data_IF_235329679843
#
_entry.id   IF_235329679843
#
_cell.length_a   1.000
_cell.length_b   1.000
_cell.length_c   1.000
_cell.angle_alpha   90.00
_cell.angle_beta   90.00
_cell.angle_gamma   90.00
#
_symmetry.space_group_name_H-M   'P 1'
#
loop_
_entity.id
_entity.type
_entity.pdbx_description
1 polymer ?
#
# COMPACT_ATOMS: atom_id res chain seq x y z
N UNK A 1 -23.76 -18.19 0.57
CA UNK A 1 -22.17 -19.01 0.58
C UNK A 1 -21.46 -19.34 -0.66
N UNK A 2 -20.88 -18.02 -0.59
CA UNK A 2 -19.62 -17.73 -2.16
C UNK A 2 -18.59 -17.24 -1.38
N UNK A 3 -17.74 -17.77 -0.61
CA UNK A 3 -16.31 -16.99 -0.45
C UNK A 3 -15.81 -17.09 -1.69
N UNK A 4 -14.79 -16.11 -2.18
CA UNK A 4 -13.71 -15.93 -2.90
C UNK A 4 -12.10 -17.18 -2.30
N UNK A 5 -12.48 -18.64 -2.76
CA UNK A 5 -11.39 -19.00 -2.20
C UNK A 5 -10.13 -18.37 -3.34
N UNK A 6 -8.94 -18.76 -2.70
CA UNK A 6 -7.67 -18.56 -3.39
C UNK A 6 -7.28 -19.70 -3.88
N UNK A 7 -7.04 -20.16 -5.11
CA UNK A 7 -6.71 -21.28 -5.95
C UNK A 7 -5.03 -20.95 -6.98
N UNK A 8 -4.12 -21.66 -6.50
CA UNK A 8 -2.67 -21.74 -6.45
C UNK A 8 -2.67 -22.84 -7.95
N UNK A 9 -2.58 -22.15 -8.94
CA UNK A 9 -2.12 -23.75 -9.66
C UNK A 9 -0.95 -23.31 -10.05
N UNK A 10 0.27 -24.26 -9.80
CA UNK A 10 1.56 -24.32 -9.57
C UNK A 10 1.81 -25.51 -10.76
N UNK A 11 2.38 -24.62 -11.95
CA UNK A 11 3.17 -24.94 -13.31
C UNK A 11 4.76 -25.69 -13.41
N UNK A 12 5.24 -27.20 -13.34
CA UNK A 12 6.34 -27.54 -13.27
C UNK A 12 7.04 -27.88 -14.10
N UNK A 13 7.72 -27.57 -14.73
CA UNK A 13 8.34 -28.57 -16.11
C UNK A 13 9.48 -29.46 -15.25
N UNK A 14 9.28 -30.81 -15.56
CA UNK A 14 10.29 -31.90 -14.92
C UNK A 14 11.20 -31.88 -15.98
N UNK A 15 11.35 -31.61 -17.21
CA UNK A 15 12.41 -31.39 -17.90
C UNK A 15 13.34 -30.57 -17.95
N UNK A 16 13.41 -29.23 -17.31
CA UNK A 16 13.60 -28.18 -17.04
C UNK A 16 14.24 -28.03 -15.21
N UNK A 17 13.64 -29.29 -14.69
CA UNK A 17 13.46 -28.99 -13.03
C UNK A 17 13.27 -27.92 -12.51
N UNK A 18 12.21 -27.08 -12.88
CA UNK A 18 12.14 -25.99 -12.52
C UNK A 18 10.54 -25.52 -12.71
N UNK A 19 10.06 -24.18 -12.00
CA UNK A 19 8.64 -23.63 -11.64
C UNK A 19 8.83 -23.04 -13.44
N UNK A 20 7.67 -22.87 -13.63
CA UNK A 20 6.93 -22.12 -15.00
C UNK A 20 6.08 -21.24 -14.75
N UNK A 21 5.19 -21.43 -13.68
CA UNK A 21 3.87 -20.57 -13.91
C UNK A 21 3.19 -20.90 -12.24
N UNK A 22 3.08 -19.62 -11.68
CA UNK A 22 2.16 -19.86 -10.71
C UNK A 22 0.94 -18.75 -11.28
N UNK A 23 -0.37 -19.22 -10.70
CA UNK A 23 -1.79 -18.88 -11.22
C UNK A 23 -2.30 -18.50 -9.78
N UNK A 24 -2.81 -17.41 -9.71
CA UNK A 24 -3.37 -17.24 -8.85
C UNK A 24 -4.92 -17.09 -8.99
N UNK A 25 -5.82 -17.93 -8.69
CA UNK A 25 -7.26 -18.02 -9.22
C UNK A 25 -8.31 -17.18 -8.01
N UNK A 26 -9.41 -16.66 -8.14
CA UNK A 26 -10.54 -16.37 -7.04
C UNK A 26 -11.77 -17.15 -7.47
N UNK A 27 -12.09 -17.76 -6.75
CA UNK A 27 -13.52 -18.58 -7.04
C UNK A 27 -14.90 -18.26 -7.19
N UNK A 28 -15.19 -16.70 -6.94
CA UNK A 28 -16.17 -15.77 -7.72
C UNK A 28 -15.45 -15.11 -8.71
N UNK A 29 -15.98 -16.39 -10.22
CA UNK A 29 -15.48 -15.48 -11.14
C UNK A 29 -15.71 -13.85 -11.76
N UNK A 30 -16.10 -13.08 -10.51
CA UNK A 30 -16.56 -11.71 -11.16
C UNK A 30 -14.90 -10.72 -11.42
N UNK A 31 -14.00 -11.25 -10.52
CA UNK A 31 -12.72 -10.85 -10.73
C UNK A 31 -11.68 -11.35 -11.98
N UNK A 32 -12.29 -11.99 -12.91
CA UNK A 32 -11.39 -12.68 -13.83
C UNK A 32 -11.15 -11.90 -14.83
N UNK A 33 -11.70 -10.86 -14.87
CA UNK A 33 -12.01 -9.61 -16.60
C UNK A 33 -10.77 -8.87 -16.12
N UNK A 34 -9.94 -8.48 -15.12
CA UNK A 34 -9.05 -7.79 -14.92
C UNK A 34 -7.74 -9.15 -15.37
N UNK A 35 -7.51 -9.02 -16.69
CA UNK A 35 -5.97 -10.48 -17.08
C UNK A 35 -4.53 -9.24 -16.29
N UNK A 36 -4.65 -9.09 -15.32
CA UNK A 36 -3.43 -8.62 -14.39
C UNK A 36 -2.92 -9.81 -13.89
N UNK A 37 -1.94 -10.14 -14.94
CA UNK A 37 -1.18 -11.13 -14.55
C UNK A 37 0.51 -10.76 -13.22
N UNK A 38 -0.02 -9.68 -13.24
CA UNK A 38 1.37 -9.00 -12.11
C UNK A 38 1.65 -10.15 -10.76
N UNK A 39 0.72 -10.27 -10.24
CA UNK A 39 0.17 -11.29 -9.50
C UNK A 39 1.59 -12.66 -9.21
N UNK A 40 0.47 -12.83 -10.18
CA UNK A 40 1.09 -14.15 -10.97
C UNK A 40 2.54 -14.27 -11.50
N UNK A 41 2.92 -13.59 -12.02
CA UNK A 41 4.37 -13.10 -12.67
C UNK A 41 5.16 -12.86 -11.34
N UNK A 42 5.02 -12.30 -10.21
CA UNK A 42 5.70 -11.77 -9.06
C UNK A 42 5.87 -13.34 -8.33
N UNK A 43 4.59 -14.14 -8.40
CA UNK A 43 4.43 -15.22 -7.10
C UNK A 43 5.52 -16.44 -8.15
N UNK A 44 5.36 -16.22 -9.42
CA UNK A 44 6.21 -17.60 -10.00
C UNK A 44 7.63 -16.92 -9.92
N UNK A 45 7.85 -15.83 -10.46
CA UNK A 45 9.60 -15.43 -9.99
C UNK A 45 9.75 -15.87 -8.37
N UNK A 46 9.31 -15.31 -7.32
CA UNK A 46 10.04 -15.68 -6.10
C UNK A 46 9.68 -17.24 -6.07
N UNK A 47 8.57 -18.26 -6.49
CA UNK A 47 8.80 -19.84 -6.07
C UNK A 47 9.83 -19.86 -7.22
N UNK A 48 10.57 -19.36 -8.31
CA UNK A 48 11.64 -20.40 -8.84
C UNK A 48 12.70 -20.09 -8.57
N UNK A 49 13.00 -18.85 -7.41
CA UNK A 49 14.39 -19.00 -6.96
C UNK A 49 14.27 -18.95 -5.42
N UNK A 50 15.17 -19.85 -5.06
CA UNK A 50 14.76 -20.52 -3.72
C UNK A 50 15.33 -19.30 -2.50
N UNK A 51 16.08 -18.36 -3.07
CA UNK A 51 16.23 -17.36 -2.23
C UNK A 51 15.46 -16.49 -1.76
N UNK A 52 14.22 -16.48 -2.89
CA UNK A 52 12.89 -15.42 -2.44
C UNK A 52 11.85 -16.43 -2.08
N UNK A 53 11.95 -17.91 -1.59
CA UNK A 53 10.91 -18.68 -0.92
C UNK A 53 10.08 -18.05 0.10
N UNK A 54 10.84 -16.97 1.13
CA UNK A 54 10.34 -16.70 2.12
C UNK A 54 9.34 -15.34 1.87
N UNK A 55 9.74 -15.05 0.47
CA UNK A 55 8.83 -13.65 0.28
C UNK A 55 7.70 -14.30 -0.05
N UNK A 56 7.28 -15.41 -0.84
CA UNK A 56 6.47 -16.24 -1.75
C UNK A 56 5.29 -16.75 -0.40
N UNK A 57 5.60 -17.18 0.33
CA UNK A 57 5.17 -17.39 1.97
C UNK A 57 4.60 -16.17 2.23
N UNK A 58 5.46 -15.32 2.37
CA UNK A 58 4.66 -13.69 2.52
C UNK A 58 3.25 -13.31 2.12
N UNK A 59 3.72 -13.68 0.63
CA UNK A 59 2.92 -13.07 -0.29
C UNK A 59 1.34 -14.13 -0.05
N UNK A 60 1.64 -15.59 -0.24
CA UNK A 60 0.74 -16.16 0.05
C UNK A 60 -0.34 -15.54 1.30
N UNK A 61 0.52 -15.32 2.82
CA UNK A 61 -0.06 -15.37 3.92
C UNK A 61 -0.87 -13.83 4.26
N UNK A 62 0.04 -12.71 3.11
CA UNK A 62 -1.14 -11.75 3.14
C UNK A 62 -2.04 -11.85 2.35
N UNK A 63 -2.01 -12.21 1.05
CA UNK A 63 -3.87 -13.27 0.56
C UNK A 63 -4.55 -13.63 0.76
N UNK A 64 -4.19 -14.68 1.76
CA UNK A 64 -5.31 -15.57 2.68
C UNK A 64 -5.76 -14.67 3.75
N UNK A 65 -4.79 -13.53 4.36
CA UNK A 65 -5.24 -12.71 6.04
C UNK A 65 -6.01 -12.14 5.27
N UNK A 66 -6.32 -11.29 3.82
CA UNK A 66 -7.34 -10.36 3.31
C UNK A 66 -8.69 -11.18 2.70
N UNK A 67 -8.30 -12.30 2.31
CA UNK A 67 -9.74 -13.55 2.32
C UNK A 67 -10.17 -13.75 3.03
N UNK A 68 -9.53 -13.78 4.65
CA UNK A 68 -9.77 -14.71 5.74
C UNK A 68 -10.55 -13.28 6.40
N UNK A 69 -9.93 -12.26 6.39
CA UNK A 69 -11.30 -10.85 7.30
C UNK A 69 -12.43 -10.98 5.90
N UNK A 70 -12.22 -10.46 4.67
CA UNK A 70 -13.35 -10.54 4.05
C UNK A 70 -14.45 -11.52 4.29
N UNK A 71 -14.33 -12.81 4.35
CA UNK A 71 -14.79 -13.75 5.16
C UNK A 71 -15.42 -13.60 6.11
N UNK A 72 -14.88 -13.06 7.08
CA UNK A 72 -15.33 -13.15 8.51
C UNK A 72 -16.15 -11.80 8.83
N UNK A 73 -16.20 -10.67 8.20
CA UNK A 73 -16.69 -9.18 8.28
C UNK A 73 -16.93 -8.98 7.59
N UNK A 74 -18.36 -10.07 7.01
CA UNK A 74 -19.24 -9.34 5.67
C UNK A 74 -19.99 -8.25 6.32
N UNK A 75 -20.38 -6.88 5.55
CA UNK A 75 -20.31 -7.03 4.38
C UNK A 75 -18.86 -6.67 3.38
N UNK A 76 -17.93 -6.22 4.77
CA UNK A 76 -16.13 -6.01 3.76
C UNK A 76 -15.16 -6.40 2.77
N UNK A 77 -15.63 -5.94 2.14
CA UNK A 77 -14.56 -7.14 0.70
C UNK A 77 -13.06 -6.31 1.12
N UNK A 78 -12.27 -6.89 1.48
CA UNK A 78 -10.88 -6.23 1.91
C UNK A 78 -10.16 -5.92 0.30
N UNK A 79 -10.29 -7.03 -0.48
CA UNK A 79 -9.84 -6.57 -1.97
C UNK A 79 -10.31 -5.39 -2.81
N UNK A 80 -11.54 -5.18 -2.54
CA UNK A 80 -11.92 -4.05 -2.93
C UNK A 80 -11.20 -2.91 -1.97
N UNK A 81 -11.42 -2.71 -1.04
CA UNK A 81 -10.48 -1.71 0.23
C UNK A 81 -9.31 -1.80 -0.43
N UNK A 82 -8.31 -2.74 -0.75
CA UNK A 82 -7.06 -2.60 -1.13
C UNK A 82 -6.81 -1.93 -2.78
N UNK A 83 -7.83 -2.27 -3.48
CA UNK A 83 -8.16 -2.15 -5.05
C UNK A 83 -8.31 -0.39 -4.95
N UNK A 84 -9.12 -0.23 -4.11
CA UNK A 84 -9.46 1.51 -3.98
C UNK A 84 -8.19 2.30 -3.47
N UNK A 85 -7.39 1.88 -2.64
CA UNK A 85 -6.11 2.56 -2.10
C UNK A 85 -5.27 2.63 -3.30
N UNK A 86 -5.51 1.46 -4.12
CA UNK A 86 -4.33 1.16 -5.45
C UNK A 86 -4.43 2.78 -6.44
N UNK A 87 -5.85 2.54 -6.62
CA UNK A 87 -6.91 3.87 -7.81
C UNK A 87 -6.10 5.22 -6.96
N UNK A 88 -6.55 5.29 -5.85
CA UNK A 88 -6.06 6.74 -5.28
C UNK A 88 -4.92 7.16 -5.39
N UNK A 89 -4.03 6.19 -5.36
CA UNK A 89 -2.67 6.52 -5.29
C UNK A 89 -2.28 6.65 -7.05
N UNK A 90 -2.57 5.40 -7.64
CA UNK A 90 -2.76 6.26 -8.99
C UNK A 90 -2.81 7.66 -9.79
N UNK A 91 -3.84 7.88 -9.63
CA UNK A 91 -4.84 8.98 -9.91
C UNK A 91 -3.74 10.16 -9.18
N UNK A 92 -3.13 10.03 -7.98
CA UNK A 92 -2.42 10.98 -7.84
C UNK A 92 -1.43 11.55 -8.24
N UNK A 93 -0.61 10.15 -8.34
CA UNK A 93 0.99 9.64 -9.22
C UNK A 93 0.47 10.47 -10.92
N UNK A 94 -0.71 10.37 -11.79
CA UNK A 94 -0.61 10.72 -12.50
C UNK A 94 -1.32 12.02 -13.08
N UNK A 95 -1.87 12.68 -11.89
CA UNK A 95 -1.86 14.23 -11.49
C UNK A 95 -0.90 14.55 -11.63
N UNK A 96 0.48 14.52 -10.98
CA UNK A 96 1.54 14.78 -10.51
C UNK A 96 2.73 14.76 -11.94
N UNK A 97 2.41 13.45 -12.29
CA UNK A 97 3.03 13.39 -13.79
C UNK A 97 2.83 14.14 -15.23
N UNK A 98 1.42 14.66 -15.31
CA UNK A 98 0.59 15.30 -15.58
C UNK A 98 1.75 16.65 -15.40
N UNK A 99 1.39 17.26 -14.37
CA UNK A 99 2.58 18.76 -13.63
C UNK A 99 3.67 18.88 -14.09
N UNK A 100 4.65 17.88 -14.05
CA UNK A 100 6.20 17.86 -13.61
C UNK A 100 6.54 17.02 -15.38
N UNK A 101 5.30 17.06 -16.55
CA UNK A 101 5.67 16.89 -17.73
C UNK A 101 6.36 15.25 -17.53
N UNK A 102 5.92 14.58 -17.02
CA UNK A 102 6.88 13.38 -17.02
C UNK A 102 8.13 12.91 -15.88
N UNK A 103 8.58 14.00 -15.04
CA UNK A 103 10.04 13.85 -14.39
C UNK A 103 9.93 12.99 -12.97
N UNK A 104 9.57 11.98 -13.57
CA UNK A 104 9.80 10.78 -12.02
C UNK A 104 10.16 11.38 -11.40
N UNK A 105 12.00 11.65 -11.04
CA UNK A 105 12.78 11.80 -9.99
C UNK A 105 12.30 12.99 -9.53
N UNK A 106 11.58 14.39 -9.61
CA UNK A 106 10.90 14.89 -9.26
C UNK A 106 9.71 14.51 -8.57
N UNK A 107 8.90 13.58 -8.83
CA UNK A 107 7.79 12.72 -8.13
C UNK A 107 8.15 12.80 -6.91
N UNK A 108 9.42 11.96 -7.20
CA UNK A 108 10.13 11.05 -6.02
C UNK A 108 10.14 11.88 -5.14
N UNK A 109 11.12 13.16 -4.64
CA UNK A 109 11.85 13.99 -4.10
C UNK A 109 11.02 15.18 -3.46
N UNK A 110 9.84 15.57 -4.47
CA UNK A 110 8.80 16.93 -3.97
C UNK A 110 7.59 16.18 -4.00
N UNK A 111 7.06 15.33 -4.27
CA UNK A 111 5.70 14.96 -4.40
C UNK A 111 5.03 13.69 -3.71
N UNK A 112 3.89 13.27 -3.81
CA UNK A 112 3.35 11.67 -2.80
C UNK A 112 4.54 10.53 -3.29
N UNK A 113 4.98 10.31 -4.06
CA UNK A 113 6.00 9.08 -3.92
C UNK A 113 5.29 8.72 -5.78
N UNK A 114 6.31 7.45 -6.16
CA UNK A 114 6.04 6.60 -6.67
C UNK A 114 4.97 5.28 -6.68
N UNK A 115 3.94 5.22 -7.57
CA UNK A 115 3.64 3.82 -7.60
C UNK A 115 4.18 2.49 -7.67
N UNK A 116 4.55 1.80 -6.47
CA UNK A 116 5.23 0.48 -7.48
C UNK A 116 4.52 -0.84 -6.90
N UNK A 117 3.43 -0.72 -7.69
CA UNK A 117 2.32 -2.22 -7.37
C UNK A 117 3.12 -3.71 -7.33
N UNK A 118 2.89 -4.47 -6.86
CA UNK A 118 2.63 -5.81 -6.51
C UNK A 118 4.94 -6.06 -6.72
N UNK A 119 5.81 -4.82 -5.84
CA UNK A 119 6.93 -5.20 -6.07
C UNK A 119 7.85 -6.00 -5.01
N UNK A 120 8.22 -6.92 -5.02
CA UNK A 120 8.42 -8.05 -3.82
C UNK A 120 7.13 -8.40 -3.28
N UNK A 121 6.38 -7.44 -2.55
CA UNK A 121 5.14 -7.65 -2.11
C UNK A 121 4.02 -7.85 -3.01
N UNK A 122 2.87 -8.88 -2.81
CA UNK A 122 1.48 -8.68 -3.50
C UNK A 122 0.98 -7.30 -2.44
N UNK A 123 0.48 -6.20 -3.59
CA UNK A 123 -0.64 -5.16 -2.93
C UNK A 123 0.36 -4.13 -2.96
N UNK A 124 -0.77 -2.77 -2.87
CA UNK A 124 -0.04 -1.48 -3.14
C UNK A 124 1.07 -1.07 -2.86
N UNK A 125 2.10 -0.61 -3.29
CA UNK A 125 3.37 0.31 -2.37
C UNK A 125 3.60 1.47 -3.18
N UNK A 126 4.13 2.17 -2.29
CA UNK A 126 4.39 3.90 -2.59
C UNK A 126 5.87 3.92 -2.38
N UNK A 127 6.97 4.07 -2.88
CA UNK A 127 8.21 4.84 -3.25
C UNK A 127 8.19 6.14 -2.85
N UNK A 128 8.98 6.65 -1.85
CA UNK A 128 8.72 7.78 -1.06
C UNK A 128 9.71 8.56 -0.63
N UNK A 129 11.30 7.59 -0.77
CA UNK A 129 12.39 8.30 -0.47
C UNK A 129 13.58 7.08 -0.87
N UNK A 130 15.09 7.70 -1.58
CA UNK A 130 16.36 6.87 -1.92
C UNK A 130 17.00 7.91 -1.04
N UNK A 131 17.93 7.20 -0.91
CA UNK A 131 19.74 8.08 -1.15
C UNK A 131 20.33 9.07 -2.05
N UNK A 132 20.87 10.12 -2.19
CA UNK A 132 21.10 10.78 -3.44
C UNK A 132 21.77 10.10 -4.25
N UNK A 133 22.50 9.43 -4.01
CA UNK A 133 23.73 8.47 -4.62
C UNK A 133 22.62 7.55 -5.54
N UNK A 134 21.92 7.01 -5.10
CA UNK A 134 20.93 5.50 -5.99
C UNK A 134 20.22 6.67 -6.87
N UNK A 135 19.33 7.91 -6.18
CA UNK A 135 18.44 8.79 -7.10
C UNK A 135 19.73 9.32 -8.47
N UNK A 136 20.48 9.29 -8.10
CA UNK A 136 21.41 9.90 -10.05
C UNK A 136 21.62 8.72 -10.45
N UNK A 137 22.06 7.83 -10.04
CA UNK A 137 22.27 5.89 -10.57
C UNK A 137 21.06 5.88 -11.40
N UNK A 138 19.74 6.12 -10.64
CA UNK A 138 18.52 5.38 -11.85
C UNK A 138 18.27 6.40 -13.30
N UNK A 139 18.30 5.39 -14.00
CA UNK A 139 17.87 6.29 -15.75
C UNK A 139 16.22 6.08 -15.51
N UNK A 140 15.70 7.47 -15.07
CA UNK A 140 14.30 7.96 -14.70
C UNK A 140 13.35 7.86 -16.02
N UNK A 141 14.29 8.04 -17.37
CA UNK A 141 13.80 8.18 -18.90
C UNK A 141 13.47 6.57 -19.21
N UNK A 142 13.73 5.47 -18.40
CA UNK A 142 13.58 4.16 -19.02
C UNK A 142 12.69 3.73 -17.61
N UNK A 143 12.64 3.83 -16.68
CA UNK A 143 11.75 3.54 -15.69
C UNK A 143 10.41 4.52 -15.51
N UNK A 144 10.30 5.56 -16.28
CA UNK A 144 8.79 6.12 -16.68
C UNK A 144 8.17 4.85 -16.74
N UNK A 145 8.45 4.56 -18.12
CA UNK A 145 7.60 3.37 -18.81
C UNK A 145 7.76 2.15 -18.52
N UNK A 146 8.32 1.71 -17.24
CA UNK A 146 8.30 0.54 -16.67
C UNK A 146 7.29 0.82 -15.58
N UNK A 147 7.18 2.14 -14.73
CA UNK A 147 6.40 2.47 -14.25
C UNK A 147 4.63 2.84 -14.12
N UNK A 148 4.50 3.26 -15.75
CA UNK A 148 3.13 2.76 -16.41
C UNK A 148 2.78 1.60 -16.64
N UNK A 149 3.61 1.10 -16.94
CA UNK A 149 3.10 -0.35 -17.56
C UNK A 149 2.76 -1.22 -16.30
N UNK A 150 3.53 -0.50 -14.96
CA UNK A 150 3.32 -1.63 -13.58
C UNK A 150 4.24 -2.74 -13.96
N UNK A 151 5.04 -2.80 -14.67
CA UNK A 151 6.18 -3.68 -14.63
C UNK A 151 6.98 -3.55 -13.24
N UNK A 152 8.24 -4.61 -12.89
CA UNK A 152 9.28 -4.76 -11.93
C UNK A 152 10.47 -4.08 -12.39
N UNK A 153 11.28 -3.81 -12.04
CA UNK A 153 12.74 -3.27 -12.12
C UNK A 153 13.75 -3.38 -11.06
N UNK A 154 14.51 -3.72 -11.63
CA UNK A 154 15.73 -4.07 -10.24
C UNK A 154 15.88 -2.63 -9.03
N UNK A 155 16.03 -1.44 -9.63
CA UNK A 155 16.24 -0.36 -9.32
C UNK A 155 15.00 0.22 -8.49
N UNK A 156 13.63 -0.53 -8.50
CA UNK A 156 12.34 -0.78 -7.26
C UNK A 156 13.06 -1.18 -5.93
N UNK A 157 14.19 -1.70 -6.06
CA UNK A 157 14.44 -2.58 -4.98
C UNK A 157 15.40 -1.90 -4.01
N UNK A 158 16.15 -0.62 -4.22
CA UNK A 158 17.05 0.53 -3.57
C UNK A 158 16.18 1.68 -3.21
N UNK A 159 15.23 1.99 -3.69
CA UNK A 159 13.71 2.73 -3.10
C UNK A 159 13.40 2.16 -2.03
N UNK A 160 13.00 3.60 -1.00
CA UNK A 160 12.08 2.90 0.44
C UNK A 160 10.82 3.00 -0.06
N UNK A 161 10.45 2.44 0.21
CA UNK A 161 8.71 1.98 -0.03
C UNK A 161 7.86 1.94 1.56
N UNK A 162 6.53 2.20 0.98
CA UNK A 162 5.38 2.29 2.14
C UNK A 162 4.70 1.05 1.59
N UNK A 163 5.14 0.11 2.27
CA UNK A 163 3.56 -1.37 1.51
C UNK A 163 2.29 -0.97 2.96
N UNK A 164 1.65 -0.77 1.74
CA UNK A 164 -0.38 -0.92 2.23
C UNK A 164 -0.78 -2.12 2.38
N UNK A 165 -1.16 -1.97 3.53
CA UNK A 165 -2.26 -3.80 3.63
C UNK A 165 -3.53 -3.18 4.91
N UNK A 166 -4.15 -4.14 5.32
CA UNK A 166 -4.92 -4.81 6.04
C UNK A 166 -4.76 -5.13 7.32
N UNK A 167 -4.94 -5.05 8.52
CA UNK A 167 -5.71 -5.77 9.86
C UNK A 167 -6.49 -5.70 10.73
N UNK A 168 -6.85 -6.40 11.55
CA UNK A 168 -7.48 -6.49 12.74
C UNK A 168 -7.63 -5.18 13.78
N UNK A 169 -8.66 -4.32 13.32
CA UNK A 169 -8.64 -3.47 14.43
C UNK A 169 -9.07 -3.80 15.64
N UNK A 170 -8.91 -2.47 16.70
CA UNK A 170 -10.15 -2.34 18.04
C UNK A 170 -11.26 -1.37 17.69
N UNK A 171 -11.21 -1.00 16.78
CA UNK A 171 -12.35 0.07 16.85
C UNK A 171 -13.02 -0.38 15.34
N UNK A 172 -14.38 0.01 15.20
CA UNK A 172 -15.27 0.10 13.55
C UNK A 172 -14.44 1.24 12.76
N UNK A 173 -14.44 0.74 11.55
CA UNK A 173 -14.38 1.85 10.71
C UNK A 173 -15.39 1.84 9.58
N UNK A 174 -15.54 2.74 8.55
CA UNK A 174 -15.95 2.42 7.36
C UNK A 174 -15.04 2.47 6.30
N UNK A 175 -15.98 1.63 5.53
CA UNK A 175 -15.28 1.24 4.29
C UNK A 175 -16.50 1.44 3.00
N UNK A 176 -16.05 1.94 1.74
CA UNK A 176 -16.86 2.37 0.64
C UNK A 176 -17.69 0.99 0.12
N UNK A 177 -18.44 1.49 -0.10
CA UNK A 177 -19.69 0.47 -1.42
C UNK A 177 -18.99 -0.06 -1.99
N UNK A 178 -19.51 -1.30 -2.59
CA UNK A 178 -18.93 -2.29 -4.00
C UNK A 178 -19.01 -1.35 -5.16
N UNK A 179 -19.96 -0.34 -5.30
CA UNK A 179 -19.76 0.59 -6.41
C UNK A 179 -18.91 2.02 -6.98
N UNK A 180 -18.53 1.79 -5.56
CA UNK A 180 -17.48 2.70 -5.85
C UNK A 180 -15.78 2.44 -5.62
N UNK A 181 -15.19 2.72 -6.63
CA UNK A 181 -13.84 2.23 -6.55
C UNK A 181 -12.81 3.00 -6.31
N UNK A 182 -12.89 4.13 -5.38
CA UNK A 182 -11.51 4.85 -4.85
C UNK A 182 -12.17 5.94 -3.93
N UNK A 183 -11.68 6.79 -2.78
CA UNK A 183 -11.95 7.57 -1.99
C UNK A 183 -11.80 9.18 -2.89
N UNK A 184 -10.42 9.08 -3.41
CA UNK A 184 -9.58 10.48 -4.17
C UNK A 184 -11.17 10.90 -4.81
N UNK A 185 -11.62 12.29 -4.82
CA UNK A 185 -12.68 12.99 -5.51
C UNK A 185 -11.95 12.82 -6.98
N UNK A 186 -12.71 12.88 -8.01
CA UNK A 186 -11.92 12.99 -8.99
C UNK A 186 -12.65 14.42 -9.58
N UNK A 187 -12.00 15.25 -10.07
CA UNK A 187 -12.85 16.25 -10.55
C UNK A 187 -14.26 16.35 -11.99
N UNK A 188 -14.50 15.16 -12.66
CA UNK A 188 -15.26 15.22 -12.80
C UNK A 188 -16.95 14.96 -12.12
N UNK A 189 -17.99 15.39 -13.04
CA UNK A 189 -18.97 15.78 -12.08
C UNK A 189 -19.90 14.40 -11.81
N UNK A 190 -19.04 14.31 -10.74
CA UNK A 190 -19.92 13.13 -9.60
C UNK A 190 -21.22 14.13 -9.26
N UNK A 191 -22.22 13.37 -9.38
CA UNK A 191 -23.50 13.69 -8.06
C UNK A 191 -23.38 14.50 -6.77
N UNK A 192 -23.34 15.98 -6.61
CA UNK A 192 -22.94 16.48 -5.86
C UNK A 192 -24.13 16.19 -4.80
N UNK A 193 -25.39 15.96 -4.83
CA UNK A 193 -26.31 15.78 -3.97
C UNK A 193 -26.01 14.22 -3.40
N UNK A 194 -25.59 13.10 -3.83
CA UNK A 194 -25.24 12.21 -3.40
C UNK A 194 -24.20 12.11 -2.68
N UNK A 195 -23.16 12.56 -3.15
CA UNK A 195 -21.75 12.78 -2.19
C UNK A 195 -22.09 13.68 -0.88
N UNK A 196 -22.70 14.55 -1.05
CA UNK A 196 -23.38 15.48 0.41
C UNK A 196 -24.21 14.70 1.17
N UNK A 197 -24.96 13.88 0.99
CA UNK A 197 -25.65 13.17 1.78
C UNK A 197 -24.95 12.08 2.66
N UNK A 198 -24.05 11.30 1.46
CA UNK A 198 -23.22 10.59 2.00
C UNK A 198 -21.77 10.62 2.55
N UNK A 199 -21.35 11.63 2.71
CA UNK A 199 -19.82 11.40 2.74
C UNK A 199 -19.80 13.00 3.57
N UNK A 200 -18.82 13.02 4.24
CA UNK A 200 -17.86 14.50 4.62
C UNK A 200 -16.47 14.61 3.55
N UNK A 201 -16.65 15.91 2.97
CA UNK A 201 -15.24 15.31 2.33
C UNK A 201 -14.64 16.51 3.12
N UNK A 202 -13.18 15.86 3.22
CA UNK A 202 -12.29 16.42 4.12
C UNK A 202 -11.64 17.40 3.43
N UNK A 203 -11.56 18.95 3.34
CA UNK A 203 -10.48 19.41 3.16
C UNK A 203 -8.90 19.23 4.26
N UNK A 204 -8.08 18.82 3.07
CA UNK A 204 -7.21 18.43 4.12
C UNK A 204 -6.96 19.19 5.40
N UNK A 205 -6.54 18.79 6.32
CA UNK A 205 -5.74 19.31 7.61
C UNK A 205 -4.93 20.71 7.38
N UNK A 206 -5.18 21.64 7.49
CA UNK A 206 -4.45 22.90 6.66
C UNK A 206 -2.78 22.71 7.27
N UNK A 207 -2.06 22.20 6.86
CA UNK A 207 -0.06 22.14 6.79
C UNK A 207 0.56 21.35 6.03
N UNK A 208 -0.30 20.60 5.14
CA UNK A 208 0.58 19.95 4.38
C UNK A 208 0.60 20.15 2.78
N UNK A 209 1.23 21.40 2.45
CA UNK A 209 1.61 22.03 1.32
C UNK A 209 2.44 20.78 0.51
N UNK A 210 1.97 20.11 0.02
CA UNK A 210 2.20 18.90 -1.02
C UNK A 210 2.95 19.64 -2.65
N UNK A 211 3.79 20.17 -2.57
CA UNK A 211 4.76 21.17 -3.72
C UNK A 211 4.30 20.95 -4.87
N UNK A 212 4.02 19.70 -5.62
CA UNK A 212 3.68 20.01 -6.78
C UNK A 212 2.09 19.94 -7.33
N UNK A 213 1.11 19.32 -6.17
CA UNK A 213 0.00 19.44 -6.71
C UNK A 213 -1.08 21.02 -6.00
N UNK A 214 -1.12 22.22 -7.20
CA UNK A 214 -1.51 23.30 -6.53
C UNK A 214 -2.87 23.63 -5.91
N UNK A 215 -3.71 22.50 -6.23
CA UNK A 215 -5.14 22.33 -5.65
C UNK A 215 -4.90 21.03 -4.73
N UNK A 216 -5.43 21.13 -3.25
CA UNK A 216 -5.84 19.96 -2.68
C UNK A 216 -5.97 19.23 -3.07
N UNK A 217 -5.94 17.88 -2.72
CA UNK A 217 -6.65 16.63 -2.72
C UNK A 217 -7.97 16.58 -1.95
N UNK A 218 -8.78 16.17 -2.44
CA UNK A 218 -9.94 15.97 -1.45
C UNK A 218 -10.76 14.21 -1.77
N UNK A 219 -11.07 14.30 -0.40
CA UNK A 219 -10.80 12.52 -0.08
C UNK A 219 -12.59 12.27 0.37
N UNK A 220 -13.21 11.25 0.09
CA UNK A 220 -14.25 10.96 0.78
C UNK A 220 -14.33 10.18 1.89
N UNK A 221 -14.75 10.92 3.00
CA UNK A 221 -15.02 9.93 4.31
C UNK A 221 -16.65 9.72 4.51
N UNK A 222 -16.69 8.35 4.76
CA UNK A 222 -18.03 7.93 5.12
C UNK A 222 -18.44 8.32 6.62
N UNK A 223 -19.88 8.75 6.08
CA UNK A 223 -20.99 9.63 7.54
C UNK A 223 -21.04 8.04 8.35
N UNK A 224 -20.95 8.54 9.39
CA UNK A 224 -21.42 7.48 10.36
C UNK A 224 -23.04 7.20 10.28
N UNK A 225 -23.68 8.46 10.36
CA UNK A 225 -25.02 7.82 9.92
C UNK A 225 -25.93 7.25 8.86
N UNK A 226 -24.97 7.49 7.53
CA UNK A 226 -24.94 6.58 6.34
C UNK A 226 -25.28 4.98 6.14
N UNK A 227 -26.42 4.59 5.64
CA UNK A 227 -26.74 3.17 5.91
C UNK A 227 -26.35 2.41 4.78
N UNK A 228 -25.56 3.52 3.50
CA UNK A 228 -24.75 2.72 2.30
C UNK A 228 -23.37 1.93 2.76
N UNK A 229 -22.58 2.25 4.06
CA UNK A 229 -21.28 2.04 4.21
C UNK A 229 -21.66 0.14 5.30
N UNK A 230 -20.80 -0.38 5.24
CA UNK A 230 -20.05 -1.17 5.96
C UNK A 230 -19.16 -0.93 6.96
N UNK A 231 -19.61 -1.24 8.09
CA UNK A 231 -18.93 -1.34 9.05
C UNK A 231 -17.56 -2.23 9.58
N UNK A 232 -16.60 -2.14 9.66
CA UNK A 232 -15.92 -3.14 10.29
C UNK A 232 -14.73 -2.94 10.92
N UNK A 233 -14.13 -4.17 11.76
CA UNK A 233 -12.80 -4.03 13.16
C UNK A 233 -11.62 -4.21 12.25
N UNK A 234 -11.43 -3.83 11.09
CA UNK A 234 -10.24 -3.90 10.46
C UNK A 234 -9.70 -2.13 9.58
N UNK A 235 -8.28 -2.46 9.79
CA UNK A 235 -7.90 -0.88 9.41
C UNK A 235 -6.89 -1.24 8.39
N UNK A 236 -6.55 -0.03 7.35
CA UNK A 236 -5.23 0.15 6.60
C UNK A 236 -3.99 -0.13 7.94
N UNK A 237 -3.03 -0.25 7.67
CA UNK A 237 -1.69 -0.17 8.06
C UNK A 237 -0.75 -0.39 7.04
N UNK A 238 0.41 0.65 7.71
CA UNK A 238 1.49 1.31 6.76
C UNK A 238 2.32 0.47 7.24
N UNK A 239 3.61 -0.39 6.44
CA UNK A 239 4.76 -0.90 6.89
C UNK A 239 5.70 -0.33 6.00
N UNK A 240 6.77 0.34 6.28
CA UNK A 240 7.92 0.90 5.50
C UNK A 240 9.30 -0.47 5.18
N UNK A 241 9.67 -0.07 4.32
CA UNK A 241 10.43 -1.14 4.15
C UNK A 241 11.56 -0.42 2.96
N UNK A 242 12.67 -0.81 3.35
CA UNK A 242 13.37 -1.30 4.57
C UNK A 242 12.84 -0.40 5.84
N UNK A 243 12.84 -0.70 6.95
CA UNK A 243 12.69 0.09 8.11
C UNK A 243 13.51 1.22 8.27
N UNK A 244 13.38 2.60 7.92
CA UNK A 244 13.89 4.34 8.22
C UNK A 244 14.54 4.06 9.96
N UNK A 245 15.45 3.68 10.63
CA UNK A 245 15.83 4.18 11.71
C UNK A 245 15.29 5.84 12.29
N UNK A 246 14.70 6.44 12.63
CA UNK A 246 14.09 7.53 13.33
C UNK A 246 14.30 7.40 14.59
N UNK A 247 14.89 8.94 14.75
CA UNK A 247 14.44 9.35 16.44
C UNK A 247 12.85 9.15 16.83
N UNK A 248 12.81 9.04 17.86
CA UNK A 248 11.11 8.70 18.59
C UNK A 248 10.81 9.89 18.17
N UNK A 249 11.54 11.05 18.77
CA UNK A 249 10.48 12.42 18.56
C UNK A 249 10.08 12.80 16.47
N UNK A 250 10.78 12.11 15.69
CA UNK A 250 10.68 11.86 14.59
C UNK A 250 9.29 10.63 14.39
N UNK A 251 9.87 10.21 14.73
CA UNK A 251 8.59 8.61 14.63
C UNK A 251 7.09 8.74 15.22
N UNK A 252 7.15 9.81 16.13
CA UNK A 252 5.99 10.78 17.23
C UNK A 252 5.22 11.80 15.81
N UNK A 253 6.06 12.66 14.95
CA UNK A 253 5.63 13.68 14.31
C UNK A 253 4.94 12.73 13.04
N UNK A 254 5.17 11.81 12.37
CA UNK A 254 5.31 10.62 11.77
C UNK A 254 3.80 9.81 11.95
N UNK A 255 3.71 9.35 12.90
CA UNK A 255 2.42 8.74 13.85
C UNK A 255 1.66 9.86 13.79
N UNK A 256 1.52 11.24 14.52
CA UNK A 256 0.66 12.17 14.53
C UNK A 256 0.00 12.29 12.78
N UNK A 257 1.04 12.77 11.72
CA UNK A 257 0.62 12.66 10.22
C UNK A 257 -0.14 11.76 9.92
N UNK A 258 0.42 10.22 10.24
CA UNK A 258 -0.54 9.13 9.95
C UNK A 258 -1.54 8.72 10.33
N UNK A 259 -2.37 9.72 11.38
CA UNK A 259 -3.54 9.97 12.19
C UNK A 259 -3.62 8.99 13.32
N UNK A 260 -2.48 8.31 13.82
CA UNK A 260 -1.74 7.87 14.57
C UNK A 260 -2.24 8.25 15.92
N UNK A 261 -3.61 8.84 16.28
CA UNK A 261 -4.12 9.43 17.70
C UNK A 261 -3.17 9.31 18.95
N UNK A 262 -2.29 9.64 19.25
CA UNK A 262 -1.74 9.24 20.95
C UNK A 262 -2.72 9.19 21.71
N UNK A 263 -3.53 7.62 21.83
CA UNK A 263 -4.67 7.26 22.86
C UNK A 263 -3.07 6.74 24.10
N UNK A 264 -2.47 7.44 24.42
CA UNK A 264 -1.97 7.27 25.82
C UNK A 264 -1.11 6.01 26.04
N UNK A 265 -0.93 5.15 24.82
CA UNK A 265 -0.46 4.19 25.08
C UNK A 265 0.81 3.66 24.11
N UNK A 266 1.83 4.58 23.66
CA UNK A 266 3.26 3.60 23.24
C UNK A 266 4.36 3.80 24.67
N UNK A 267 3.53 3.33 25.26
CA UNK A 267 4.47 2.38 26.36
C UNK A 267 5.16 1.01 25.74
N UNK A 268 5.83 1.60 25.03
CA UNK A 268 7.36 0.68 24.69
C UNK A 268 7.37 -1.01 25.16
N UNK A 269 6.67 -1.82 24.85
CA UNK A 269 6.15 -3.45 25.57
C UNK A 269 6.07 -4.14 23.98
N UNK A 270 5.76 -3.27 22.75
CA UNK A 270 6.29 -4.03 21.26
C UNK A 270 7.65 -4.37 20.98
N UNK A 271 8.30 -3.26 21.58
CA UNK A 271 9.56 -2.95 21.14
C UNK A 271 11.26 -3.01 22.02
N UNK A 272 10.95 -3.61 23.42
CA UNK A 272 11.31 -3.91 24.35
C UNK A 272 10.96 -5.94 23.92
N UNK A 273 11.40 -6.02 23.24
CA UNK A 273 12.36 -7.83 23.31
C UNK A 273 13.90 -6.89 23.86
N UNK A 274 14.12 -6.64 25.18
CA UNK A 274 15.59 -6.93 26.31
C UNK A 274 16.14 -7.63 25.57
N UNK A 275 17.30 -7.68 24.07
CA UNK A 275 18.33 -8.04 23.63
C UNK A 275 19.37 -7.21 24.92
N UNK A 276 20.02 -7.85 25.88
CA UNK A 276 20.86 -6.76 26.60
C UNK A 276 22.36 -6.67 26.12
N UNK A 277 21.81 -6.62 24.97
CA UNK A 277 23.18 -6.28 23.94
C UNK A 277 23.01 -4.67 23.28
N UNK A 278 22.37 -4.33 23.33
CA UNK A 278 21.78 -3.10 22.75
C UNK A 278 21.54 -1.64 22.97
N UNK A 279 22.44 -1.17 24.03
CA UNK A 279 22.81 0.35 24.58
C UNK A 279 22.35 1.24 23.42
N UNK A 280 22.14 2.42 23.81
CA UNK A 280 21.19 3.76 23.64
C UNK A 280 22.71 4.57 22.94
N UNK A 281 22.42 4.73 21.94
CA UNK A 281 23.53 6.38 21.93
C UNK A 281 23.87 7.36 22.86
N UNK A 282 22.97 7.30 23.50
CA UNK A 282 22.98 8.35 24.59
C UNK A 282 23.77 7.24 25.90
N UNK A 283 23.42 6.32 26.12
CA UNK A 283 24.28 5.19 27.06
C UNK A 283 25.39 5.08 26.61
N UNK A 284 25.33 5.27 25.86
CA UNK A 284 27.68 4.75 24.90
C UNK A 284 28.35 6.33 25.10
N UNK A 285 27.40 7.60 25.39
CA UNK A 285 27.94 8.56 25.41
C UNK A 285 27.81 9.25 27.00
N UNK A 286 27.36 8.49 27.98
CA UNK A 286 27.37 8.75 29.58
C UNK A 286 28.03 7.93 29.71
N UNK A 287 28.81 7.09 29.55
CA UNK A 287 29.48 6.06 30.00
C UNK A 287 31.34 6.45 30.27
N UNK A 288 31.55 7.42 29.63
CA UNK A 288 32.80 7.77 29.86
C UNK A 288 32.91 8.74 30.92
#
# INVERSE_FOLDING_TARGET
MSGAIIVLDIKYDEILNRIIKVVVSYATDARQNDKDDRVNNLLTQQLSDFKQFNLFKKNLETLKTLETMSKLIQPVDCFHCIKCISNDIKTIYEKEFAITNGDVQKILTEGHGIPLFNVDRVGPSIAYWAPKHQIMEIDWKFIKDIIIQGEMHESFRSLHRMWISMEKSRTPHLFLPPGRNQYLLNDELENEIELMENYYISPELPEVQFSLLQAPLKFLHPKEDSTIFASALIEFVVWLDPPVYVSDNVARHIGSYAGIVNRGYFVSSAFQKKDPQTLSLEQLLVSN
#
